data_IF_892514289628
#
_entry.id   IF_892514289628
#
_cell.length_a   1.000
_cell.length_b   1.000
_cell.length_c   1.000
_cell.angle_alpha   90.00
_cell.angle_beta   90.00
_cell.angle_gamma   90.00
#
_symmetry.space_group_name_H-M   'P 1'
#
loop_
_entity.id
_entity.type
_entity.pdbx_description
1 polymer ?
#
# COMPACT_ATOMS: atom_id res chain seq x y z
N UNK A 1 8.98 0.36 -29.85
CA UNK A 1 9.87 0.76 -28.60
C UNK A 1 9.46 0.88 -27.49
N UNK A 2 9.58 0.46 -26.95
CA UNK A 2 9.24 -0.18 -25.13
C UNK A 2 9.47 1.23 -24.50
N UNK A 3 8.07 1.52 -23.96
CA UNK A 3 7.89 2.92 -23.65
C UNK A 3 8.88 2.54 -22.35
N UNK A 4 9.65 2.58 -22.02
CA UNK A 4 10.60 2.66 -19.97
C UNK A 4 9.78 2.87 -19.24
N UNK A 5 8.95 2.41 -18.48
CA UNK A 5 8.49 3.09 -17.26
C UNK A 5 9.16 3.94 -16.93
N UNK A 6 9.02 5.05 -16.85
CA UNK A 6 9.55 6.34 -15.74
C UNK A 6 9.86 6.06 -14.01
N UNK A 7 10.76 5.61 -13.62
CA UNK A 7 10.68 5.36 -12.60
C UNK A 7 10.29 6.34 -11.31
N UNK A 8 9.44 6.26 -10.67
CA UNK A 8 9.66 7.12 -9.73
C UNK A 8 10.11 7.11 -8.34
N UNK A 9 11.50 7.61 -8.47
CA UNK A 9 12.41 7.86 -6.84
C UNK A 9 11.76 8.14 -6.23
N UNK A 10 10.98 9.16 -6.25
CA UNK A 10 10.39 9.77 -5.18
C UNK A 10 9.15 8.41 -4.11
N UNK A 11 8.65 7.57 -4.86
CA UNK A 11 7.95 6.75 -4.06
C UNK A 11 8.45 5.92 -3.61
N UNK A 12 9.59 5.56 -3.86
CA UNK A 12 10.79 4.26 -2.98
C UNK A 12 11.07 4.85 -1.71
N UNK A 13 11.28 6.25 -1.81
CA UNK A 13 11.63 6.86 -0.53
C UNK A 13 10.44 7.22 0.68
N UNK A 14 8.86 6.98 -0.28
CA UNK A 14 7.85 7.19 0.81
C UNK A 14 7.83 5.96 1.40
N UNK A 15 7.74 5.04 0.65
CA UNK A 15 7.53 3.82 1.37
C UNK A 15 8.62 3.96 2.17
N UNK A 16 9.71 4.11 2.08
CA UNK A 16 10.87 3.68 3.40
C UNK A 16 10.89 4.52 4.10
N UNK A 17 9.97 5.89 4.31
CA UNK A 17 9.53 6.44 5.34
C UNK A 17 8.42 5.53 5.74
N UNK A 18 7.77 5.19 5.54
CA UNK A 18 6.30 4.54 5.56
C UNK A 18 7.07 3.07 6.58
N UNK A 19 7.33 2.73 6.15
CA UNK A 19 8.03 1.29 6.62
C UNK A 19 8.89 1.68 7.94
N UNK A 20 9.65 2.62 8.22
CA UNK A 20 10.49 3.44 9.60
C UNK A 20 9.22 3.34 10.34
N UNK A 21 8.28 4.19 10.16
CA UNK A 21 7.14 4.92 10.73
C UNK A 21 6.30 3.81 11.45
N UNK A 22 6.39 3.02 10.52
CA UNK A 22 5.67 1.15 10.84
C UNK A 22 6.11 0.65 12.51
N UNK A 23 7.88 0.73 11.64
CA UNK A 23 8.28 -0.18 12.41
C UNK A 23 8.57 0.49 13.81
N UNK A 24 8.73 1.85 13.77
CA UNK A 24 8.88 2.38 15.22
C UNK A 24 7.72 2.33 15.37
N UNK A 25 6.23 2.63 15.50
CA UNK A 25 5.27 2.02 16.18
C UNK A 25 5.06 0.31 16.26
N UNK A 26 5.64 0.00 15.91
CA UNK A 26 5.62 -1.78 16.32
C UNK A 26 6.60 -2.09 17.30
N UNK A 27 7.34 -0.75 17.95
CA UNK A 27 9.00 -1.15 18.55
C UNK A 27 7.88 -0.51 19.80
N UNK A 28 6.98 0.81 19.60
CA UNK A 28 6.82 1.19 20.60
C UNK A 28 5.50 0.46 21.68
N UNK A 29 4.87 -0.55 20.57
CA UNK A 29 3.50 -0.91 21.11
C UNK A 29 3.81 -2.75 21.53
N UNK A 30 4.76 -3.27 21.34
CA UNK A 30 5.92 -4.22 21.93
C UNK A 30 6.82 -3.97 23.27
N UNK A 31 6.65 -2.71 23.48
CA UNK A 31 7.85 -2.48 24.85
C UNK A 31 7.10 -1.70 25.77
N UNK A 32 7.85 -2.23 26.84
CA UNK A 32 7.31 -1.16 27.98
C UNK A 32 8.10 -0.44 28.44
N UNK A 33 7.99 1.05 27.84
CA UNK A 33 9.16 2.19 27.91
C UNK A 33 8.76 3.22 28.75
N UNK A 34 7.75 3.45 29.23
CA UNK A 34 7.08 4.10 30.41
C UNK A 34 7.68 5.60 29.95
N UNK A 35 7.32 6.07 28.97
CA UNK A 35 7.58 7.00 28.19
C UNK A 35 6.22 7.93 27.89
N UNK A 36 6.17 8.71 28.27
CA UNK A 36 4.61 9.92 27.79
C UNK A 36 4.78 10.83 26.85
N UNK A 37 3.70 11.54 26.71
CA UNK A 37 4.23 12.82 25.62
C UNK A 37 3.51 12.62 24.46
N UNK A 38 2.93 13.87 23.91
CA UNK A 38 2.54 13.76 22.26
C UNK A 38 3.28 12.80 21.61
N UNK A 39 4.74 12.90 21.58
CA UNK A 39 5.53 11.81 20.26
C UNK A 39 4.81 10.04 20.39
N UNK A 40 5.23 10.04 21.68
CA UNK A 40 5.04 8.55 22.54
C UNK A 40 3.10 8.17 22.06
N UNK A 41 2.57 8.87 22.40
CA UNK A 41 1.24 8.53 22.91
C UNK A 41 0.34 8.76 21.93
N UNK A 42 1.01 9.69 20.83
CA UNK A 42 -0.22 9.87 19.59
C UNK A 42 0.47 10.06 18.20
N UNK A 43 1.52 10.54 18.10
CA UNK A 43 2.57 10.82 17.04
C UNK A 43 2.84 9.18 16.48
N UNK A 44 3.43 8.62 17.24
CA UNK A 44 4.39 7.45 16.81
C UNK A 44 3.10 6.05 16.23
N UNK A 45 1.65 5.94 17.81
CA UNK A 45 0.93 4.93 17.46
C UNK A 45 0.18 5.57 16.25
N UNK A 46 0.20 7.08 15.70
CA UNK A 46 -0.56 6.77 13.96
C UNK A 46 -0.50 6.24 13.59
N UNK A 47 1.08 6.12 13.12
CA UNK A 47 1.81 5.35 11.66
C UNK A 47 1.29 4.42 11.57
N UNK A 48 0.26 3.35 12.66
CA UNK A 48 0.01 2.16 12.26
C UNK A 48 -1.38 2.45 10.94
N UNK A 49 -1.33 3.26 10.32
CA UNK A 49 -1.78 4.02 9.50
C UNK A 49 -1.57 4.41 8.00
N UNK A 50 -0.27 4.08 8.20
CA UNK A 50 0.96 4.25 6.96
C UNK A 50 0.33 3.18 6.03
N UNK A 51 0.13 2.05 6.63
CA UNK A 51 -0.42 0.84 6.03
C UNK A 51 -1.56 0.93 4.23
N UNK A 52 -2.13 2.30 5.36
CA UNK A 52 -2.85 3.12 3.94
C UNK A 52 -2.25 3.35 2.45
N UNK A 53 -1.07 4.09 2.93
CA UNK A 53 -0.59 4.79 2.39
C UNK A 53 0.15 3.44 0.85
N UNK A 54 0.77 2.23 1.82
CA UNK A 54 1.22 1.05 0.87
C UNK A 54 -0.24 0.52 -0.01
N UNK A 55 -1.01 1.05 0.29
CA UNK A 55 -2.45 0.21 -0.60
C UNK A 55 -2.66 0.69 -1.47
N UNK A 56 -2.48 2.32 -1.06
CA UNK A 56 -2.54 3.33 -2.19
C UNK A 56 -1.58 3.19 -3.40
N UNK A 57 -0.40 3.07 -2.95
CA UNK A 57 0.83 3.10 -3.69
C UNK A 57 0.97 1.70 -4.30
N UNK A 58 1.03 0.81 -3.84
CA UNK A 58 0.19 -0.77 -4.43
C UNK A 58 -0.64 -0.56 -5.80
N UNK A 59 -1.70 0.53 -5.61
CA UNK A 59 -2.53 0.38 -6.36
C UNK A 59 -1.71 1.52 -7.69
N UNK A 60 -1.20 2.44 -7.45
CA UNK A 60 -0.47 3.02 -8.31
C UNK A 60 -0.20 2.50 -9.08
N UNK A 61 1.24 1.74 -8.46
CA UNK A 61 2.67 0.56 -8.78
C UNK A 61 1.95 -0.43 -9.53
N UNK A 62 0.94 -1.03 -9.33
CA UNK A 62 0.29 -2.01 -9.61
C UNK A 62 -0.09 -1.37 -11.73
N UNK A 63 -0.52 -0.10 -11.47
CA UNK A 63 -1.45 0.20 -12.61
C UNK A 63 -0.24 0.35 -13.55
N UNK A 64 1.25 1.43 -13.04
CA UNK A 64 2.26 1.71 -13.82
C UNK A 64 2.71 0.17 -14.64
N UNK A 65 3.12 -0.94 -13.46
CA UNK A 65 3.57 -2.18 -14.30
C UNK A 65 2.82 -2.81 -15.32
N UNK A 66 1.81 -3.23 -14.69
CA UNK A 66 0.48 -4.01 -15.54
C UNK A 66 -0.52 -3.66 -16.56
N UNK A 67 -1.20 -2.14 -15.87
CA UNK A 67 -2.01 -1.70 -17.05
C UNK A 67 -2.24 -2.59 -17.75
N UNK A 68 -0.97 -1.78 -18.52
CA UNK A 68 -1.48 -1.35 -20.27
C UNK A 68 -1.15 -2.98 -20.67
N UNK A 69 -0.11 -4.23 -20.01
CA UNK A 69 0.10 -5.17 -20.27
C UNK A 69 -1.01 -6.18 -20.70
N UNK A 70 -2.08 -5.65 -19.20
CA UNK A 70 -3.28 -6.71 -19.04
C UNK A 70 -4.24 -6.23 -20.45
N UNK A 71 -4.49 -4.92 -20.51
CA UNK A 71 -5.49 -4.29 -21.26
C UNK A 71 -4.94 -5.09 -22.68
N UNK A 72 -3.48 -4.70 -23.44
CA UNK A 72 -3.24 -5.44 -24.27
C UNK A 72 -3.06 -6.94 -24.75
N UNK A 73 -3.26 -7.39 -23.45
CA UNK A 73 -3.07 -8.92 -23.79
C UNK A 73 -1.92 -9.17 -23.55
N UNK A 74 -0.85 -8.32 -23.25
CA UNK A 74 0.57 -9.10 -23.39
C UNK A 74 1.17 -9.90 -22.38
N UNK A 75 0.90 -9.97 -21.12
CA UNK A 75 0.65 -10.62 -20.30
C UNK A 75 -0.32 -11.96 -19.79
N UNK A 76 -0.26 -12.99 -20.20
CA UNK A 76 -1.24 -14.15 -19.15
C UNK A 76 -1.61 -14.04 -18.47
N UNK A 77 -2.93 -14.17 -17.90
CA UNK A 77 -3.37 -14.35 -16.20
C UNK A 77 -2.69 -15.12 -15.29
N UNK A 78 -2.22 -16.10 -16.09
CA UNK A 78 -1.12 -17.27 -15.87
C UNK A 78 0.17 -16.76 -15.04
N UNK A 79 0.94 -15.84 -16.12
CA UNK A 79 2.29 -15.18 -15.80
C UNK A 79 2.17 -14.53 -14.74
N UNK A 80 0.84 -13.73 -14.80
CA UNK A 80 0.73 -12.03 -14.09
C UNK A 80 0.77 -12.64 -12.58
N UNK A 81 -0.23 -13.78 -12.14
CA UNK A 81 -0.48 -14.62 -11.01
C UNK A 81 1.12 -15.11 -10.21
N UNK A 82 1.74 -15.92 -10.91
CA UNK A 82 2.60 -16.97 -10.65
C UNK A 82 3.83 -15.87 -10.51
N UNK A 83 3.84 -15.04 -10.89
CA UNK A 83 5.17 -13.92 -10.46
C UNK A 83 4.39 -13.35 -9.71
N UNK A 84 3.42 -13.56 -8.98
CA UNK A 84 3.20 -12.75 -7.69
C UNK A 84 3.04 -13.69 -6.17
N UNK A 85 2.70 -14.59 -6.57
CA UNK A 85 2.95 -15.99 -5.83
C UNK A 85 4.36 -15.99 -5.89
N UNK A 86 5.01 -16.72 -6.61
CA UNK A 86 6.51 -16.49 -6.24
C UNK A 86 6.90 -15.69 -5.84
N UNK A 87 6.98 -14.12 -5.55
CA UNK A 87 7.71 -13.30 -5.26
C UNK A 87 7.43 -13.60 -3.53
N UNK A 88 6.29 -13.38 -3.37
CA UNK A 88 5.25 -13.54 -1.48
C UNK A 88 5.61 -14.69 -1.04
N UNK A 89 4.90 -16.31 -1.48
CA UNK A 89 4.61 -17.00 -1.03
C UNK A 89 5.82 -18.12 -0.23
N UNK A 90 6.52 -17.84 -0.60
CA UNK A 90 7.94 -18.80 -0.21
C UNK A 90 8.71 -18.47 0.73
N UNK A 91 8.67 -16.85 0.64
CA UNK A 91 9.08 -16.51 2.19
C UNK A 91 7.99 -16.17 3.06
N UNK A 92 6.62 -15.75 3.27
CA UNK A 92 6.05 -15.77 4.01
C UNK A 92 5.33 -17.17 4.75
N UNK A 93 5.84 -18.37 3.48
CA UNK A 93 5.48 -19.78 4.07
C UNK A 93 6.30 -20.11 4.86
N UNK A 94 7.33 -19.46 4.95
CA UNK A 94 8.58 -19.63 5.84
C UNK A 94 8.38 -19.42 7.44
N UNK A 95 8.06 -17.91 7.10
CA UNK A 95 7.69 -16.99 8.15
C UNK A 95 6.73 -17.92 9.17
N UNK A 96 5.41 -18.26 8.74
CA UNK A 96 4.34 -18.82 9.14
C UNK A 96 4.92 -20.46 9.72
N UNK A 97 5.98 -21.03 9.11
CA UNK A 97 6.85 -22.38 9.55
C UNK A 97 7.38 -22.02 10.89
N UNK A 98 7.77 -20.99 10.97
CA UNK A 98 8.67 -21.00 11.68
C UNK A 98 8.03 -20.32 13.30
N UNK A 99 6.84 -19.38 12.76
CA UNK A 99 6.13 -19.03 14.14
C UNK A 99 5.12 -20.19 14.30
N UNK A 100 5.00 -21.51 14.02
CA UNK A 100 3.76 -22.64 14.29
C UNK A 100 5.01 -23.22 15.25
N UNK A 101 6.64 -23.24 14.48
CA UNK A 101 7.30 -24.52 15.14
C UNK A 101 7.81 -23.77 16.67
N UNK A 102 7.51 -22.08 17.12
CA UNK A 102 7.81 -22.18 18.22
C UNK A 102 6.72 -21.23 19.41
N UNK A 103 5.42 -21.76 18.49
CA UNK A 103 4.34 -21.58 19.26
C UNK A 103 3.10 -22.56 18.93
N UNK A 104 3.28 -24.26 19.13
CA UNK A 104 2.81 -24.97 18.40
C UNK A 104 1.72 -25.50 19.27
N UNK A 105 0.28 -24.96 18.41
CA UNK A 105 -1.30 -25.18 18.52
C UNK A 105 -2.25 -25.60 17.57
N UNK A 106 -3.31 -26.35 17.93
CA UNK A 106 -4.25 -26.60 17.57
C UNK A 106 -5.06 -25.30 16.44
N UNK A 107 -5.02 -24.19 17.16
CA UNK A 107 -5.73 -23.08 16.59
C UNK A 107 -4.32 -22.65 15.85
N UNK A 108 -2.97 -22.77 16.35
CA UNK A 108 -1.62 -21.84 15.44
C UNK A 108 -2.03 -22.69 13.97
N UNK A 109 -2.36 -24.09 14.13
CA UNK A 109 -2.08 -24.39 12.50
C UNK A 109 -3.25 -23.97 11.71
N UNK A 110 -4.40 -23.95 12.42
CA UNK A 110 -5.70 -22.97 11.79
C UNK A 110 -5.42 -21.99 10.80
N UNK A 111 -4.60 -21.17 12.08
CA UNK A 111 -4.03 -19.82 11.38
C UNK A 111 -3.05 -19.76 10.25
N UNK A 112 -2.32 -20.80 10.38
CA UNK A 112 -1.31 -20.91 9.74
C UNK A 112 -1.80 -21.06 8.14
N UNK A 113 -2.80 -22.11 7.64
CA UNK A 113 -3.34 -22.44 6.45
C UNK A 113 -4.34 -21.28 6.34
N UNK A 114 -5.03 -20.49 7.35
CA UNK A 114 -5.75 -19.10 6.74
C UNK A 114 -4.68 -18.59 6.01
N UNK A 115 -3.47 -18.16 6.59
CA UNK A 115 -2.41 -17.23 6.62
C UNK A 115 -1.81 -17.71 4.89
N UNK A 116 -1.45 -19.11 5.04
CA UNK A 116 -0.86 -19.44 3.23
C UNK A 116 -2.05 -19.34 2.37
N UNK A 117 -3.18 -19.34 2.75
CA UNK A 117 -4.33 -19.07 1.56
C UNK A 117 -3.72 -17.63 1.13
N UNK A 118 -3.49 -16.38 1.91
CA UNK A 118 -3.67 -15.22 2.00
C UNK A 118 -4.99 -15.05 1.39
N UNK A 119 -6.11 -15.37 1.95
CA UNK A 119 -7.50 -14.87 1.93
C UNK A 119 -8.25 -14.09 2.90
N UNK A 120 -7.49 -13.87 3.66
CA UNK A 120 -8.20 -13.60 4.88
C UNK A 120 -8.68 -12.20 4.79
N UNK A 121 -8.29 -11.60 3.53
CA UNK A 121 -8.33 -10.43 3.62
C UNK A 121 -9.91 -10.04 3.10
N UNK A 122 -10.64 -11.05 2.72
CA UNK A 122 -12.14 -11.27 2.00
C UNK A 122 -13.35 -11.86 3.77
N UNK A 123 -12.02 -11.74 4.70
CA UNK A 123 -13.15 -12.20 6.28
C UNK A 123 -13.39 -10.84 6.61
N UNK A 124 -14.48 -10.31 7.25
CA UNK A 124 -15.24 -8.92 7.89
C UNK A 124 -14.13 -9.06 9.24
N UNK A 125 -13.80 -9.91 9.98
CA UNK A 125 -12.73 -10.37 11.07
C UNK A 125 -11.75 -10.48 10.99
N UNK A 126 -10.65 -10.79 10.49
CA UNK A 126 -9.67 -12.20 10.23
C UNK A 126 -8.87 -11.66 11.65
N UNK A 127 -9.22 -11.55 12.88
CA UNK A 127 -8.05 -11.67 13.89
C UNK A 127 -6.90 -13.26 13.92
N UNK A 128 -6.10 -13.13 13.38
CA UNK A 128 -4.73 -14.07 12.86
C UNK A 128 -4.18 -13.79 13.94
N UNK A 129 -3.19 -14.47 15.23
CA UNK A 129 -2.55 -14.35 15.66
C UNK A 129 -0.98 -14.93 15.14
N UNK A 130 -0.87 -15.82 14.67
CA UNK A 130 -0.22 -16.41 13.93
C UNK A 130 0.75 -15.56 12.65
N UNK A 131 1.89 -14.67 12.77
CA UNK A 131 1.32 -13.27 12.27
C UNK A 131 1.02 -12.27 12.00
N UNK A 132 0.31 -11.37 13.12
CA UNK A 132 -0.09 -10.58 13.44
C UNK A 132 -0.39 -9.44 12.75
N UNK A 133 0.40 -9.03 11.73
CA UNK A 133 1.03 -8.47 10.69
C UNK A 133 0.34 -8.63 9.32
N UNK A 134 0.01 -9.95 9.19
CA UNK A 134 -0.07 -10.83 7.81
C UNK A 134 -1.32 -10.27 7.46
N UNK A 135 -2.47 -9.33 7.92
CA UNK A 135 -3.40 -9.04 7.54
C UNK A 135 -3.20 -8.30 6.57
N UNK A 136 -2.26 -7.19 6.61
CA UNK A 136 -1.69 -6.26 5.58
C UNK A 136 -1.36 -7.00 3.97
N UNK A 137 -0.73 -7.69 4.36
CA UNK A 137 -0.54 -9.02 3.02
C UNK A 137 -1.17 -9.15 2.43
N UNK A 138 -2.44 -9.98 3.21
CA UNK A 138 -3.12 -10.76 2.75
C UNK A 138 -4.51 -9.74 2.14
N UNK A 139 -4.51 -8.55 2.28
CA UNK A 139 -5.30 -7.30 2.05
C UNK A 139 -4.48 -7.25 0.49
N UNK A 140 -3.51 -7.24 0.53
CA UNK A 140 -3.12 -6.44 -0.94
C UNK A 140 -2.97 -7.61 -1.90
N UNK A 141 -2.78 -9.27 -1.57
CA UNK A 141 -2.82 -10.27 -2.24
C UNK A 141 -4.29 -10.28 -2.85
N UNK A 142 -5.67 -10.09 -1.84
CA UNK A 142 -6.51 -10.21 -3.05
C UNK A 142 -6.88 -9.23 -3.76
N UNK A 143 -5.85 -7.86 -3.18
CA UNK A 143 -6.56 -6.87 -4.52
C UNK A 143 -5.33 -7.40 -5.88
N UNK A 144 -4.01 -8.04 -5.42
CA UNK A 144 -3.72 -8.52 -6.99
C UNK A 144 -4.76 -9.47 -8.07
N UNK A 145 -5.24 -10.41 -7.07
CA UNK A 145 -6.65 -11.35 -7.42
C UNK A 145 -7.27 -10.60 -8.19
N UNK A 146 -7.81 -10.04 -7.52
CA UNK A 146 -8.95 -8.76 -8.55
C UNK A 146 -8.11 -7.96 -9.58
N UNK A 147 -7.17 -7.83 -9.15
CA UNK A 147 -6.35 -6.68 -10.30
C UNK A 147 -6.71 -6.76 -11.94
N UNK A 148 -6.62 -7.51 -12.47
CA UNK A 148 -7.89 -7.90 -13.86
C UNK A 148 -9.05 -7.04 -14.24
N UNK A 149 -9.97 -7.13 -12.97
CA UNK A 149 -11.35 -6.57 -12.90
C UNK A 149 -10.83 -5.56 -12.74
N UNK A 150 -9.89 -5.04 -11.78
CA UNK A 150 -9.60 -3.48 -11.28
C UNK A 150 -9.36 -2.77 -12.06
N UNK A 151 -8.06 -3.13 -13.02
CA UNK A 151 -8.13 -2.71 -14.73
C UNK A 151 -9.20 -1.98 -15.44
N UNK A 152 -10.41 -3.19 -15.11
CA UNK A 152 -11.32 -3.11 -16.29
C UNK A 152 -12.28 -2.17 -15.38
N UNK A 153 -12.32 -1.70 -14.23
CA UNK A 153 -12.78 -0.70 -13.31
C UNK A 153 -12.66 1.04 -13.67
N UNK A 154 -11.07 0.68 -13.58
CA UNK A 154 -10.32 2.72 -13.77
C UNK A 154 -10.34 2.40 -15.33
N UNK A 155 -10.72 1.37 -16.36
CA UNK A 155 -10.16 1.81 -18.06
C UNK A 155 -11.11 2.82 -18.60
N UNK A 156 -12.17 3.83 -17.51
CA UNK A 156 -13.05 4.84 -18.00
C UNK A 156 -12.43 5.85 -16.39
N UNK A 157 -12.65 7.10 -17.25
CA UNK A 157 -12.04 8.16 -16.29
C UNK A 157 -13.88 8.26 -15.31
N UNK A 158 -14.69 8.43 -15.78
CA UNK A 158 -16.20 8.62 -15.57
C UNK A 158 -16.38 7.25 -14.24
N UNK A 159 -16.17 6.08 -14.59
CA UNK A 159 -16.19 4.70 -14.41
C UNK A 159 -15.77 5.17 -13.02
N UNK A 160 -14.11 5.46 -13.25
CA UNK A 160 -13.09 5.47 -11.95
C UNK A 160 -13.55 6.13 -10.67
N UNK A 161 -14.08 7.26 -11.54
CA UNK A 161 -14.58 8.27 -10.25
C UNK A 161 -16.02 7.51 -9.18
N UNK A 162 -16.41 6.99 -10.23
CA UNK A 162 -18.01 6.14 -10.08
C UNK A 162 -17.65 4.81 -8.92
N UNK A 163 -16.56 4.40 -9.09
CA UNK A 163 -16.14 3.22 -8.36
C UNK A 163 -15.12 3.76 -7.15
N UNK A 164 -14.96 5.02 -7.22
CA UNK A 164 -14.02 5.63 -6.25
C UNK A 164 -15.64 6.05 -4.97
N UNK A 165 -16.35 6.83 -5.32
CA UNK A 165 -17.67 6.98 -4.95
C UNK A 165 -18.36 6.05 -4.08
N UNK A 166 -18.68 4.75 -4.44
CA UNK A 166 -19.02 3.92 -4.60
C UNK A 166 -18.11 2.99 -3.04
N UNK A 167 -16.89 3.09 -3.55
CA UNK A 167 -15.79 2.52 -2.56
C UNK A 167 -15.54 3.42 -1.11
N UNK A 168 -15.59 4.56 -1.15
CA UNK A 168 -16.05 5.42 -0.35
C UNK A 168 -17.31 4.99 0.46
N UNK A 169 -18.67 4.94 0.15
CA UNK A 169 -19.68 4.19 0.97
C UNK A 169 -19.88 3.04 1.19
N UNK A 170 -18.90 1.94 1.07
CA UNK A 170 -18.76 0.75 1.07
C UNK A 170 -17.83 1.16 2.65
N UNK A 171 -16.58 1.97 2.25
CA UNK A 171 -15.97 1.89 3.64
C UNK A 171 -16.78 2.35 5.16
N UNK A 172 -17.25 3.41 4.98
CA UNK A 172 -18.51 3.99 5.80
C UNK A 172 -19.44 2.56 6.55
N UNK A 173 -19.95 2.31 5.14
CA UNK A 173 -21.40 0.71 5.22
C UNK A 173 -20.26 -0.36 6.42
N UNK A 174 -19.13 -0.44 5.93
CA UNK A 174 -18.46 -1.99 6.63
C UNK A 174 -17.96 -1.45 8.15
N UNK A 175 -17.67 -0.13 8.26
CA UNK A 175 -17.67 -0.20 9.53
C UNK A 175 -18.79 0.45 10.35
N UNK A 176 -19.63 0.69 9.97
CA UNK A 176 -20.82 1.37 10.39
C UNK A 176 -21.96 -0.12 10.82
N UNK A 177 -21.94 -1.31 9.78
CA UNK A 177 -23.36 -2.00 9.80
C UNK A 177 -22.80 -2.97 9.54
N UNK A 178 -21.34 -3.45 8.96
CA UNK A 178 -20.79 -5.17 8.93
C UNK A 178 -19.74 -5.65 10.21
N UNK A 179 -19.23 -4.25 10.85
CA UNK A 179 -18.38 -4.18 11.46
C UNK A 179 -16.87 -4.84 10.67
N UNK A 180 -16.54 -4.90 9.82
CA UNK A 180 -15.71 -4.74 9.12
C UNK A 180 -14.63 -3.99 8.49
N UNK A 181 -13.62 -4.38 9.34
CA UNK A 181 -12.49 -3.02 9.85
C UNK A 181 -11.44 -2.74 8.38
N UNK A 182 -9.98 -2.48 9.00
CA UNK A 182 -9.14 -2.44 7.83
C UNK A 182 -8.22 -3.98 7.96
N UNK A 183 -8.54 -4.87 7.86
CA UNK A 183 -8.35 -6.29 7.37
C UNK A 183 -8.89 -6.84 6.16
N UNK A 184 -10.41 -6.10 5.90
CA UNK A 184 -11.09 -6.38 4.86
C UNK A 184 -10.68 -5.41 3.41
N UNK A 185 -10.39 -6.27 2.52
CA UNK A 185 -10.62 -5.24 0.93
C UNK A 185 -11.22 -4.61 0.55
N UNK A 186 -12.81 -5.07 1.10
CA UNK A 186 -13.96 -3.72 0.71
C UNK A 186 -14.00 -2.68 1.50
N UNK A 187 -13.20 -2.64 2.75
CA UNK A 187 -13.04 -1.76 3.19
C UNK A 187 -11.81 -0.62 2.80
N UNK A 188 -10.93 -1.02 2.50
CA UNK A 188 -9.46 -0.92 1.95
C UNK A 188 -9.47 0.03 0.43
N UNK A 189 -10.73 -0.57 -0.31
CA UNK A 189 -10.70 -0.58 -1.71
C UNK A 189 -10.82 0.62 -2.43
N UNK A 190 -10.75 1.81 -1.25
CA UNK A 190 -10.82 3.18 -1.96
C UNK A 190 -9.29 3.61 -1.73
N UNK A 191 -8.50 3.06 -1.21
CA UNK A 191 -7.23 3.51 -1.12
C UNK A 191 -6.40 2.81 -2.48
N UNK A 192 -6.91 1.32 -2.96
CA UNK A 192 -6.48 1.08 -4.08
C UNK A 192 -6.99 2.02 -5.01
N UNK A 193 -8.08 2.47 -5.24
CA UNK A 193 -8.82 2.86 -6.35
C UNK A 193 -8.46 4.55 -6.44
N UNK A 194 -7.92 5.18 -5.14
CA UNK A 194 -7.28 6.21 -5.37
C UNK A 194 -6.19 6.15 -5.85
N UNK A 195 -4.99 4.98 -5.77
CA UNK A 195 -3.63 4.83 -6.45
C UNK A 195 -3.96 4.69 -8.25
N UNK A 196 -5.40 4.17 -8.48
CA UNK A 196 -5.82 3.82 -9.96
C UNK A 196 -5.90 5.49 -10.38
N UNK A 197 -7.04 6.45 -9.78
CA UNK A 197 -7.34 7.37 -10.46
C UNK A 197 -6.05 8.38 -10.39
N UNK A 198 -4.88 7.94 -9.32
CA UNK A 198 -3.59 9.11 -9.69
C UNK A 198 -2.77 8.26 -10.62
N UNK A 199 -2.82 7.15 -11.31
CA UNK A 199 -2.22 6.53 -12.66
C UNK A 199 -3.09 7.50 -13.58
N UNK A 200 -4.25 7.30 -13.07
CA UNK A 200 -5.02 7.53 -14.87
C UNK A 200 -4.65 9.40 -14.74
N UNK A 201 -4.21 9.97 -14.23
CA UNK A 201 -3.89 11.56 -13.90
C UNK A 201 -2.74 11.98 -13.68
N UNK A 202 -1.41 10.83 -13.77
CA UNK A 202 -0.29 10.81 -13.44
C UNK A 202 0.70 12.05 -14.23
N UNK A 203 0.40 11.68 -15.32
CA UNK A 203 1.36 12.82 -16.29
C UNK A 203 0.81 14.56 -15.60
N UNK A 204 -0.71 14.95 -15.83
CA UNK A 204 -1.51 15.96 -15.08
C UNK A 204 -1.00 16.96 -13.97
N UNK A 205 -0.93 15.13 -12.87
CA UNK A 205 -0.17 15.45 -11.59
C UNK A 205 0.91 16.10 -11.19
N UNK A 206 2.01 15.05 -11.98
CA UNK A 206 3.19 14.91 -12.09
C UNK A 206 3.33 16.41 -12.22
N UNK A 207 3.04 16.59 -13.49
CA UNK A 207 3.13 18.44 -14.16
C UNK A 207 2.92 19.84 -13.06
N UNK A 208 1.97 19.37 -12.38
CA UNK A 208 1.03 19.97 -11.31
C UNK A 208 2.69 20.06 -10.01
N UNK A 209 2.71 19.02 -9.76
CA UNK A 209 3.70 18.96 -8.82
C UNK A 209 5.01 19.51 -8.87
N UNK A 210 5.71 19.46 -10.50
CA UNK A 210 6.74 19.97 -10.55
C UNK A 210 6.99 21.44 -11.01
N UNK A 211 5.47 21.90 -11.15
CA UNK A 211 5.47 23.45 -11.82
C UNK A 211 5.53 24.21 -10.52
N UNK A 212 4.40 23.85 -9.51
CA UNK A 212 4.04 24.07 -8.31
C UNK A 212 4.19 23.73 -7.23
N UNK A 213 5.32 23.17 -6.83
CA UNK A 213 6.10 22.28 -5.46
C UNK A 213 5.47 22.94 -4.40
N UNK A 214 5.67 24.29 -4.38
CA UNK A 214 5.80 25.03 -2.64
C UNK A 214 4.33 24.72 -2.56
N UNK A 215 2.81 24.88 -3.67
CA UNK A 215 1.77 24.56 -3.43
C UNK A 215 1.53 23.08 -3.13
N UNK A 216 2.10 22.46 -4.09
CA UNK A 216 1.86 20.54 -3.38
C UNK A 216 2.66 20.52 -1.94
N UNK A 217 4.03 21.00 -1.66
CA UNK A 217 3.88 21.01 -0.28
C UNK A 217 3.11 21.48 0.65
N UNK A 218 2.49 22.71 0.70
CA UNK A 218 1.45 23.23 1.28
C UNK A 218 0.32 22.19 1.46
N UNK A 219 -0.30 21.33 0.17
CA UNK A 219 -1.48 20.78 0.28
C UNK A 219 -0.70 19.80 1.43
N UNK A 220 0.56 18.99 0.98
CA UNK A 220 1.00 17.85 2.12
C UNK A 220 0.77 18.55 3.66
N UNK A 221 1.18 19.60 3.78
CA UNK A 221 1.23 20.14 5.16
C UNK A 221 -0.01 20.17 6.05
N UNK A 222 -0.85 20.81 5.08
CA UNK A 222 -2.07 20.78 5.23
C UNK A 222 -2.60 19.49 5.63
N UNK A 223 -2.92 18.87 4.84
CA UNK A 223 -3.05 17.24 4.81
C UNK A 223 -2.69 16.87 5.83
N UNK A 224 -1.35 16.57 6.80
CA UNK A 224 -0.60 16.30 7.36
C UNK A 224 -1.27 17.01 8.80
N UNK A 225 -1.46 18.22 8.92
CA UNK A 225 -2.32 18.94 9.96
C UNK A 225 -3.71 18.65 10.07
N UNK A 226 -4.33 18.40 9.14
CA UNK A 226 -5.42 17.99 9.23
C UNK A 226 -5.77 16.52 10.08
N UNK A 227 -4.95 15.65 9.54
CA UNK A 227 -4.86 14.10 9.89
C UNK A 227 -4.56 14.17 11.67
N UNK A 228 -3.63 14.88 12.24
CA UNK A 228 -3.35 14.86 13.70
C UNK A 228 -4.46 16.08 14.62
N UNK A 229 -5.24 16.80 13.61
CA UNK A 229 -6.08 17.79 13.97
C UNK A 229 -7.46 17.06 14.55
N UNK A 230 -8.12 16.57 13.46
CA UNK A 230 -8.99 16.21 12.67
C UNK A 230 -9.30 14.49 13.47
N UNK A 231 -8.03 13.83 13.80
CA UNK A 231 -7.97 12.31 13.84
C UNK A 231 -7.48 11.75 12.36
N UNK A 232 -7.42 10.61 12.79
CA UNK A 232 -6.82 9.62 11.43
C UNK A 232 -8.28 8.80 11.16
N UNK A 233 -9.02 9.62 10.63
CA UNK A 233 -10.24 9.18 10.05
C UNK A 233 -9.98 8.75 8.39
N UNK A 234 -11.05 8.23 7.90
CA UNK A 234 -10.70 7.38 6.19
C UNK A 234 -10.50 8.67 5.40
N UNK A 235 -10.92 9.73 5.38
CA UNK A 235 -10.89 10.91 4.82
C UNK A 235 -9.74 11.84 5.08
N UNK A 236 -9.57 12.08 6.40
CA UNK A 236 -7.99 12.53 6.56
C UNK A 236 -7.11 11.50 6.16
N UNK A 237 -6.82 10.45 6.03
CA UNK A 237 -6.07 9.29 5.55
C UNK A 237 -6.12 9.85 4.28
N UNK A 238 -7.08 9.33 3.64
CA UNK A 238 -7.15 9.60 2.33
C UNK A 238 -6.39 11.07 1.93
N UNK A 239 -6.41 11.57 2.22
CA UNK A 239 -6.08 13.28 1.64
C UNK A 239 -4.75 13.47 1.87
N UNK A 240 -4.34 12.89 2.85
CA UNK A 240 -2.79 13.20 3.29
C UNK A 240 -2.67 11.62 2.24
N UNK A 241 -2.65 10.65 2.19
CA UNK A 241 -2.32 9.78 1.21
C UNK A 241 -2.00 9.91 0.31
N UNK A 242 -2.99 10.93 -0.58
CA UNK A 242 -3.30 11.29 -1.91
C UNK A 242 -2.12 12.57 -2.13
N UNK A 243 -2.06 13.62 -1.57
CA UNK A 243 -1.23 14.97 -1.27
C UNK A 243 0.24 14.04 -1.06
N UNK A 244 0.61 12.80 -0.24
CA UNK A 244 1.98 12.70 -0.15
C UNK A 244 2.65 11.82 -1.55
N UNK A 245 1.72 10.90 -2.29
CA UNK A 245 1.82 10.88 -3.54
C UNK A 245 1.54 11.47 -4.79
N UNK A 246 1.11 12.07 -4.20
CA UNK A 246 1.15 13.64 -5.68
C UNK A 246 2.86 14.50 -5.48
N UNK A 247 2.87 14.66 -4.42
CA UNK A 247 3.70 15.30 -3.79
C UNK A 247 5.11 14.77 -4.21
N UNK A 248 5.06 13.07 -4.41
CA UNK A 248 6.60 12.19 -4.53
C UNK A 248 6.53 12.64 -6.27
N UNK A 249 5.34 12.31 -7.00
CA UNK A 249 5.33 12.37 -8.28
C UNK A 249 6.38 13.94 -9.25
N UNK A 250 6.57 14.93 -8.28
CA UNK A 250 6.84 15.85 -8.40
C UNK A 250 8.41 15.96 -8.13
N UNK A 251 8.92 14.75 -7.38
CA UNK A 251 10.94 15.09 -6.54
C UNK A 251 11.32 14.22 -7.77
N UNK A 252 12.22 15.16 -8.47
CA UNK A 252 13.45 14.93 -9.45
C UNK A 252 14.48 13.54 -8.66
N UNK A 253 15.41 12.72 -9.21
CA UNK A 253 16.27 12.04 -9.08
C UNK A 253 17.18 12.77 -8.30
N UNK A 254 17.50 12.20 -7.04
CA UNK A 254 18.99 12.89 -6.07
C UNK A 254 18.33 14.18 -5.35
N UNK A 255 16.84 14.09 -5.25
CA UNK A 255 15.97 14.62 -3.88
C UNK A 255 16.14 14.28 -2.62
N UNK A 256 16.08 14.66 -1.66
CA UNK A 256 15.97 14.18 -0.63
C UNK A 256 15.15 12.97 -0.31
N UNK A 257 14.53 13.12 -1.06
CA UNK A 257 13.32 11.55 -0.98
C UNK A 257 13.99 10.64 -1.68
N UNK A 258 15.07 9.94 -2.49
CA UNK A 258 15.82 9.19 -3.03
C UNK A 258 16.63 8.62 -1.96
N UNK A 259 16.40 7.54 -1.46
CA UNK A 259 17.09 6.44 -0.54
C UNK A 259 18.20 6.19 -1.42
N UNK A 260 19.85 6.58 -1.53
CA UNK A 260 20.69 6.06 -2.56
C UNK A 260 20.90 4.78 -1.53
N UNK A 261 20.28 3.24 -1.37
CA UNK A 261 20.77 2.06 -1.22
C UNK A 261 22.19 1.92 -1.87
N UNK A 262 23.03 1.54 -0.65
CA UNK A 262 24.49 1.34 -1.39
C UNK A 262 24.36 0.26 -2.05
N UNK A 263 25.21 0.17 -3.36
CA UNK A 263 25.43 -0.42 -4.46
C UNK A 263 26.56 -1.35 -3.78
N UNK A 264 25.90 -2.90 -3.32
CA UNK A 264 26.89 -4.00 -3.12
C UNK A 264 27.40 -4.37 -4.47
N UNK A 265 28.74 -3.84 -4.73
CA UNK A 265 29.85 -4.40 -5.26
C UNK A 265 29.20 -5.00 -6.31
N UNK A 266 29.49 -4.29 -7.64
CA UNK A 266 29.86 -5.38 -8.71
C UNK A 266 28.86 -5.94 -9.70
N UNK A 267 27.45 -6.14 -9.62
CA UNK A 267 26.07 -6.18 -10.15
C UNK A 267 25.92 -5.25 -10.88
N UNK A 268 26.28 -5.30 -12.28
CA UNK A 268 25.84 -4.53 -13.12
C UNK A 268 24.73 -3.82 -12.65
N UNK A 269 24.07 -2.96 -12.81
CA UNK A 269 22.61 -2.07 -12.17
C UNK A 269 21.52 -1.72 -13.40
N UNK A 270 21.59 -2.36 -14.33
CA UNK A 270 20.74 -2.60 -15.83
C UNK A 270 19.63 -3.40 -15.72
N UNK A 271 19.24 -4.18 -14.13
CA UNK A 271 18.05 -5.14 -14.22
C UNK A 271 17.23 -5.26 -13.60
N UNK A 272 17.16 -3.98 -12.63
CA UNK A 272 16.36 -3.51 -11.20
C UNK A 272 15.28 -2.88 -12.44
N UNK A 273 14.46 -3.02 -13.69
CA UNK A 273 13.24 -2.22 -14.08
C UNK A 273 12.62 -2.40 -13.43
N UNK A 274 11.41 -2.20 -13.15
CA UNK A 274 9.95 -1.51 -12.58
C UNK A 274 9.32 -3.61 -12.36
N UNK A 275 9.80 -4.47 -12.28
CA UNK A 275 9.83 -5.62 -12.16
C UNK A 275 9.48 -6.47 -10.67
N UNK A 276 9.67 -5.44 -9.54
CA UNK A 276 9.71 -5.45 -8.46
C UNK A 276 8.10 -5.65 -7.20
N UNK A 277 7.57 -5.32 -7.86
CA UNK A 277 6.06 -5.37 -7.53
C UNK A 277 5.18 -6.30 -7.81
#
# INVERSE_FOLDING_TARGET
MAIKADRYEGIDGLKAYAIIGIALMHVLANGEYGIGGFVFERLIPSFTNFVFLFMMVSGFGMCCGYYQKIIDRKISVEEFYSKRYIKIWPYFALLCALDFVISPSKNSLYEVFANLTLCQGLLPNANISVIGVSWTLAVIFVFYMLFPFFCFLIGNKKRAWGVAAAALVFNYLCGSYFNAGRTNIVYDAIYFIAGGLIFLYQKELAEFAVKSKVIAGAILLIATVAYFAVGGNTLTMLFFCVAALVYTLGCKRGGYWSIQLPSSSGVSASRFTCATW
#
